data_IF_485488970977
#
_entry.id   IF_485488970977
#
_cell.length_a   1.000
_cell.length_b   1.000
_cell.length_c   1.000
_cell.angle_alpha   90.00
_cell.angle_beta   90.00
_cell.angle_gamma   90.00
#
_symmetry.space_group_name_H-M   'P 1'
#
loop_
_entity.id
_entity.type
_entity.pdbx_description
1 polymer ?
#
# COMPACT_ATOMS: atom_id res chain seq x y z
N UNK A 1 -1.93 3.90 -7.86
CA UNK A 1 -1.82 2.73 -6.95
C UNK A 1 -2.66 1.33 -8.31
N UNK A 2 -1.56 0.61 -8.53
CA UNK A 2 -2.88 -0.23 -9.33
C UNK A 2 -3.13 -1.99 -8.43
N UNK A 3 -3.38 -1.68 -7.15
CA UNK A 3 -3.93 -2.71 -6.25
C UNK A 3 -5.40 -2.35 -6.22
N UNK A 4 -6.54 -3.63 -6.91
CA UNK A 4 -7.75 -3.38 -6.53
C UNK A 4 -8.50 -3.28 -5.03
N UNK A 5 -7.83 -3.84 -4.31
CA UNK A 5 -8.36 -4.22 -2.57
C UNK A 5 -7.99 -2.38 -2.29
N UNK A 6 -6.89 -1.66 -2.53
CA UNK A 6 -6.56 -0.29 -2.33
C UNK A 6 -7.15 0.34 -2.74
N UNK A 7 -7.80 0.55 -4.21
CA UNK A 7 -8.53 1.41 -4.67
C UNK A 7 -10.19 0.98 -4.36
N UNK A 8 -10.86 0.10 -4.28
CA UNK A 8 -11.93 -0.52 -3.64
C UNK A 8 -12.03 -0.15 -2.63
N UNK A 9 -11.25 -0.51 -1.44
CA UNK A 9 -11.09 -0.30 -0.01
C UNK A 9 -11.15 1.27 0.39
N UNK A 10 -10.37 2.41 -0.01
CA UNK A 10 -10.29 3.81 -0.39
C UNK A 10 -11.90 4.09 -0.49
N UNK A 11 -12.75 3.28 -1.47
CA UNK A 11 -13.49 4.11 -2.12
C UNK A 11 -14.93 3.69 -0.64
N UNK A 12 -14.76 2.49 -0.56
CA UNK A 12 -15.95 1.90 0.54
C UNK A 12 -15.77 2.80 1.61
N UNK A 13 -14.30 3.04 2.05
CA UNK A 13 -13.72 4.55 3.15
C UNK A 13 -14.81 5.41 2.88
N UNK A 14 -14.95 6.10 1.10
CA UNK A 14 -15.45 7.56 0.97
C UNK A 14 -16.88 7.32 1.22
N UNK A 15 -17.59 6.07 1.43
CA UNK A 15 -18.96 6.01 1.25
C UNK A 15 -19.51 5.39 3.10
N UNK A 16 -18.20 5.65 3.76
CA UNK A 16 -18.93 5.54 5.34
C UNK A 16 -18.74 3.98 5.43
N UNK A 17 -18.18 3.08 4.77
CA UNK A 17 -18.55 1.63 4.24
C UNK A 17 -17.01 0.74 4.90
N UNK A 18 -17.36 -0.32 5.94
CA UNK A 18 -15.65 -1.06 5.92
C UNK A 18 -14.90 -1.13 4.64
N UNK A 19 -13.69 -0.88 4.93
CA UNK A 19 -12.26 -1.09 3.90
C UNK A 19 -12.56 -2.61 3.82
N UNK A 20 -13.10 -3.75 4.59
CA UNK A 20 -12.79 -5.06 4.53
C UNK A 20 -14.35 -5.36 4.32
N UNK A 21 -15.55 -4.72 3.69
CA UNK A 21 -16.52 -5.75 3.53
C UNK A 21 -16.33 -6.84 2.55
N UNK A 22 -17.08 -7.74 2.85
CA UNK A 22 -17.02 -8.81 2.51
C UNK A 22 -18.09 -8.54 1.29
N UNK A 23 -19.05 -8.56 1.07
CA UNK A 23 -20.03 -8.81 0.26
C UNK A 23 -20.11 -7.18 -0.38
N UNK A 24 -19.47 -6.71 -1.44
CA UNK A 24 -19.42 -5.64 -2.00
C UNK A 24 -20.54 -5.28 -2.73
N UNK A 25 -21.74 -6.20 -3.01
CA UNK A 25 -23.03 -5.75 -3.74
C UNK A 25 -23.92 -5.16 -3.19
N UNK A 26 -23.99 -5.53 -1.36
CA UNK A 26 -24.30 -4.86 -0.04
C UNK A 26 -24.48 -3.37 -0.34
N UNK A 27 -22.93 -2.83 -1.10
CA UNK A 27 -22.63 -1.05 -0.99
C UNK A 27 -23.69 -0.91 -2.78
N UNK A 28 -24.65 -0.36 -3.13
CA UNK A 28 -25.16 0.17 -4.14
C UNK A 28 -24.02 1.46 -4.54
N UNK A 29 -23.66 2.07 -4.28
CA UNK A 29 -22.91 3.02 -4.62
C UNK A 29 -21.58 2.91 -5.26
N UNK A 30 -21.03 1.87 -4.76
CA UNK A 30 -19.27 1.32 -4.73
C UNK A 30 -19.27 1.42 -6.40
N UNK A 31 -20.11 0.50 -7.44
CA UNK A 31 -19.78 0.96 -8.51
C UNK A 31 -19.74 2.39 -8.82
N UNK A 32 -21.01 2.92 -9.34
CA UNK A 32 -20.86 4.00 -9.76
C UNK A 32 -19.68 5.04 -9.50
N UNK A 33 -19.34 4.93 -8.31
CA UNK A 33 -18.45 6.04 -7.30
C UNK A 33 -17.10 5.61 -7.87
N UNK A 34 -16.55 4.11 -8.15
CA UNK A 34 -15.83 3.44 -9.05
C UNK A 34 -15.67 4.19 -10.33
N UNK A 35 -16.77 4.00 -11.04
CA UNK A 35 -16.88 4.54 -12.81
C UNK A 35 -16.23 6.04 -12.61
N UNK A 36 -17.12 6.65 -11.39
CA UNK A 36 -16.16 8.21 -11.59
C UNK A 36 -15.32 8.48 -11.41
N UNK A 37 -14.77 7.62 -10.18
CA UNK A 37 -12.79 7.64 -9.59
C UNK A 37 -12.28 6.97 -11.16
N UNK A 38 -12.09 6.32 -12.36
CA UNK A 38 -11.90 6.26 -12.85
C UNK A 38 -12.09 6.79 -14.40
N UNK A 39 -12.74 7.41 -14.42
CA UNK A 39 -13.05 8.81 -15.32
C UNK A 39 -11.89 10.09 -15.21
N UNK A 40 -11.83 10.44 -13.68
CA UNK A 40 -10.77 11.01 -13.17
C UNK A 40 -9.19 10.93 -13.12
N UNK A 41 -9.10 9.30 -13.29
CA UNK A 41 -7.27 8.50 -13.01
C UNK A 41 -6.86 8.70 -14.10
N UNK A 42 -5.39 9.56 -14.81
CA UNK A 42 -4.55 9.08 -15.35
C UNK A 42 -3.91 8.16 -16.24
N UNK A 43 -3.83 7.65 -14.66
CA UNK A 43 -3.11 5.94 -14.85
C UNK A 43 -2.95 5.88 -13.52
N UNK A 44 -2.68 4.38 -13.88
CA UNK A 44 -2.46 3.17 -12.23
C UNK A 44 -1.31 2.42 -12.32
N UNK A 45 -0.68 2.83 -11.10
CA UNK A 45 0.44 2.17 -11.25
C UNK A 45 1.00 2.48 -9.23
N UNK A 46 1.79 1.04 -9.08
CA UNK A 46 2.37 1.47 -7.67
C UNK A 46 3.55 1.84 -7.34
N UNK A 47 4.26 1.29 -8.58
CA UNK A 47 5.68 2.03 -8.47
C UNK A 47 6.23 3.46 -8.94
N UNK A 48 5.32 3.58 -9.98
CA UNK A 48 5.53 5.05 -11.24
C UNK A 48 4.58 5.95 -10.41
N UNK A 49 3.96 6.26 -9.34
CA UNK A 49 2.98 7.32 -9.42
C UNK A 49 3.52 8.37 -8.68
N UNK A 50 4.75 8.10 -8.29
CA UNK A 50 5.29 9.40 -7.74
C UNK A 50 5.70 10.61 -9.15
N UNK A 51 6.78 9.90 -10.31
CA UNK A 51 6.96 10.90 -10.88
C UNK A 51 6.43 11.81 -11.94
N UNK A 52 4.34 11.49 -12.20
CA UNK A 52 3.52 12.12 -12.44
C UNK A 52 3.43 13.61 -11.46
N UNK A 53 3.33 13.07 -10.52
CA UNK A 53 3.16 13.82 -9.63
C UNK A 53 4.27 15.35 -9.23
N UNK A 54 5.56 14.29 -9.24
CA UNK A 54 6.45 15.51 -9.38
C UNK A 54 7.00 16.95 -10.59
N UNK A 55 6.32 15.59 -11.77
CA UNK A 55 6.64 16.81 -12.77
C UNK A 55 5.32 17.15 -13.09
N UNK A 56 4.74 17.81 -12.07
CA UNK A 56 3.37 18.41 -11.94
C UNK A 56 2.18 17.92 -13.30
N UNK A 57 2.12 16.76 -13.50
CA UNK A 57 1.19 15.86 -14.85
C UNK A 57 0.24 15.23 -14.35
N UNK A 58 0.17 15.25 -12.88
CA UNK A 58 -1.09 14.97 -12.00
C UNK A 58 -1.37 16.03 -10.81
N UNK A 59 -2.33 15.94 -10.32
CA UNK A 59 -2.28 16.91 -8.99
C UNK A 59 -2.26 16.22 -7.54
N UNK A 60 -3.15 15.29 -7.77
CA UNK A 60 -2.75 14.24 -6.69
C UNK A 60 -2.60 12.84 -7.06
N UNK A 61 -1.61 12.08 -6.15
CA UNK A 61 -1.69 10.71 -5.91
C UNK A 61 -2.01 9.80 -4.86
N UNK A 62 -2.44 8.63 -4.84
CA UNK A 62 -2.37 8.15 -4.08
C UNK A 62 -1.29 7.33 -3.73
N UNK A 63 -0.41 6.98 -2.47
CA UNK A 63 0.75 6.32 -2.93
C UNK A 63 1.01 5.70 -1.15
N UNK A 64 2.20 4.84 -0.48
CA UNK A 64 2.72 4.29 0.27
C UNK A 64 3.07 5.05 1.26
N UNK A 65 2.75 5.23 2.56
CA UNK A 65 3.30 6.00 3.50
C UNK A 65 5.04 5.75 4.01
N UNK A 66 6.00 4.97 3.58
CA UNK A 66 7.03 4.55 3.33
C UNK A 66 7.52 5.73 1.61
N UNK A 67 7.04 5.95 0.72
CA UNK A 67 7.84 6.48 -0.19
C UNK A 67 7.30 8.25 0.01
N UNK A 68 6.05 8.37 0.65
CA UNK A 68 5.59 9.70 0.36
C UNK A 68 6.10 10.68 1.92
N UNK A 69 6.58 10.01 3.11
CA UNK A 69 6.82 10.70 3.97
C UNK A 69 8.41 11.40 3.91
N UNK A 70 9.46 10.74 3.63
CA UNK A 70 10.84 10.86 3.29
C UNK A 70 10.66 11.97 1.81
N UNK A 71 9.82 12.06 1.04
CA UNK A 71 9.53 12.78 0.09
C UNK A 71 9.59 14.27 0.46
N UNK A 72 8.05 14.59 1.52
CA UNK A 72 8.04 16.20 2.45
C UNK A 72 8.95 16.27 3.18
N UNK A 73 10.00 15.25 3.58
CA UNK A 73 11.58 16.39 4.29
C UNK A 73 12.83 16.77 2.73
N UNK A 74 11.89 16.26 1.79
CA UNK A 74 13.17 17.11 0.57
C UNK A 74 12.30 18.41 -0.35
N UNK A 75 10.71 17.79 -0.39
CA UNK A 75 10.07 18.99 -1.37
C UNK A 75 9.16 19.31 -0.50
N UNK A 76 9.04 20.50 -0.31
CA UNK A 76 8.03 21.76 0.53
C UNK A 76 6.45 21.87 -0.03
N UNK A 77 6.39 21.60 -1.19
CA UNK A 77 5.31 22.04 -2.07
C UNK A 77 4.33 20.97 -2.38
N UNK A 78 5.10 19.84 -1.79
CA UNK A 78 3.90 18.51 -1.15
C UNK A 78 3.14 18.59 0.05
N UNK A 79 2.07 18.29 0.19
CA UNK A 79 1.31 17.98 1.14
C UNK A 79 0.77 16.49 0.97
N UNK A 80 1.23 16.10 2.59
CA UNK A 80 0.31 14.50 2.91
C UNK A 80 -1.31 14.64 3.13
N UNK A 81 -1.95 14.01 2.83
CA UNK A 81 -3.65 14.29 3.21
C UNK A 81 -3.79 13.05 4.33
N UNK A 82 -3.98 12.47 5.25
CA UNK A 82 -4.79 11.89 5.69
C UNK A 82 -6.36 11.60 5.73
N UNK A 83 -7.32 11.13 4.89
CA UNK A 83 -8.56 11.06 4.92
C UNK A 83 -8.86 11.10 6.34
N UNK A 84 -10.25 12.18 6.73
CA UNK A 84 -11.06 11.65 8.01
C UNK A 84 -11.91 10.16 7.31
N UNK A 85 -12.42 10.11 6.96
CA UNK A 85 -12.84 8.55 6.99
C UNK A 85 -11.91 7.35 7.29
N UNK A 86 -10.43 7.81 7.23
CA UNK A 86 -9.86 6.73 7.44
C UNK A 86 -9.13 6.33 6.30
N UNK A 87 -7.97 5.48 6.50
CA UNK A 87 -7.14 4.55 5.35
C UNK A 87 -6.80 3.63 5.70
N UNK A 88 -5.72 2.45 5.07
CA UNK A 88 -5.21 1.43 5.07
C UNK A 88 -4.46 1.28 6.13
N UNK A 89 -4.35 0.54 7.27
CA UNK A 89 -3.03 -0.10 7.71
C UNK A 89 -2.72 -1.18 7.04
N UNK A 90 -1.38 -1.28 6.78
CA UNK A 90 -0.59 -2.24 6.02
C UNK A 90 0.70 -2.58 6.99
N UNK A 91 1.08 -4.00 6.52
CA UNK A 91 2.45 -4.25 7.24
C UNK A 91 2.54 -5.31 6.35
N UNK A 92 4.03 -4.93 5.37
CA UNK A 92 4.83 -6.46 5.03
C UNK A 92 5.81 -6.94 5.79
N UNK A 93 5.68 -8.20 5.75
CA UNK A 93 5.79 -9.77 6.44
C UNK A 93 6.80 -10.84 5.99
N UNK A 94 7.83 -11.00 6.64
CA UNK A 94 8.36 -12.22 6.13
C UNK A 94 7.75 -13.04 7.12
N UNK A 95 7.65 -14.13 5.88
CA UNK A 95 6.94 -15.25 5.94
C UNK A 95 7.67 -17.22 5.31
N UNK A 96 7.17 -17.75 5.81
CA UNK A 96 8.14 -18.76 5.23
C UNK A 96 6.73 -20.13 4.56
N UNK A 97 6.67 -20.05 3.27
CA UNK A 97 5.59 -20.81 2.72
C UNK A 97 5.61 -21.84 2.94
N UNK A 98 4.53 -22.58 3.35
CA UNK A 98 4.13 -24.48 3.27
C UNK A 98 4.56 -24.91 2.08
N UNK A 99 5.30 -26.16 2.31
CA UNK A 99 5.79 -26.49 1.40
C UNK A 99 7.46 -26.24 0.76
N UNK A 100 7.80 -25.02 1.37
CA UNK A 100 9.06 -24.60 0.76
C UNK A 100 10.28 -25.39 2.03
N UNK A 101 9.39 -26.15 2.24
CA UNK A 101 10.74 -27.06 3.63
C UNK A 101 11.30 -28.08 2.37
N UNK A 102 12.41 -27.54 2.52
CA UNK A 102 13.65 -28.57 1.84
C UNK A 102 13.45 -30.20 2.04
N UNK A 103 13.10 -30.74 2.04
CA UNK A 103 13.12 -32.00 2.10
C UNK A 103 14.61 -32.49 2.89
N UNK A 104 15.51 -31.97 2.11
CA UNK A 104 17.05 -32.53 2.62
C UNK A 104 17.79 -31.18 2.86
N UNK A 105 17.78 -30.46 3.67
CA UNK A 105 18.76 -29.33 3.94
C UNK A 105 18.45 -28.52 5.40
N UNK A 106 18.45 -28.73 6.72
CA UNK A 106 18.86 -28.16 7.39
C UNK A 106 19.61 -26.95 7.58
N UNK A 107 20.68 -26.81 7.37
CA UNK A 107 21.13 -25.28 6.20
C UNK A 107 20.33 -24.07 5.97
N UNK A 108 19.57 -24.40 5.15
CA UNK A 108 18.58 -23.79 4.40
C UNK A 108 17.42 -22.84 5.29
N UNK A 109 16.95 -23.69 6.68
CA UNK A 109 16.22 -23.68 7.33
C UNK A 109 16.95 -22.65 8.35
N UNK A 110 18.07 -22.96 8.49
CA UNK A 110 19.04 -21.79 9.63
C UNK A 110 19.21 -20.79 9.15
N UNK A 111 20.01 -20.39 7.59
CA UNK A 111 19.98 -19.17 6.81
C UNK A 111 18.70 -18.45 7.05
N UNK A 112 17.31 -18.79 6.56
CA UNK A 112 16.59 -18.02 6.55
C UNK A 112 15.88 -17.96 7.93
N UNK A 113 16.08 -18.47 9.14
CA UNK A 113 16.26 -17.83 10.57
C UNK A 113 17.26 -17.11 10.67
N UNK A 114 18.68 -17.18 10.30
CA UNK A 114 19.15 -16.14 10.09
C UNK A 114 18.98 -15.00 9.43
N UNK A 115 18.46 -14.91 8.55
CA UNK A 115 18.15 -13.12 7.82
C UNK A 115 16.84 -12.93 8.74
N UNK A 116 16.29 -13.68 8.59
CA UNK A 116 14.72 -12.97 10.01
C UNK A 116 15.36 -12.05 10.93
N UNK A 117 16.10 -12.81 11.83
CA UNK A 117 16.87 -12.63 13.16
C UNK A 117 17.86 -11.05 12.69
N UNK A 118 18.50 -11.04 11.31
CA UNK A 118 19.55 -10.11 11.05
C UNK A 118 18.29 -9.08 10.44
N UNK A 119 17.19 -8.88 9.98
CA UNK A 119 15.97 -8.28 9.25
C UNK A 119 15.83 -7.71 10.81
N UNK A 120 15.42 -8.39 11.40
CA UNK A 120 14.45 -8.02 13.17
C UNK A 120 15.62 -6.97 13.83
N UNK A 121 17.02 -7.21 13.62
CA UNK A 121 18.08 -6.36 14.95
C UNK A 121 17.75 -4.98 14.87
N UNK A 122 17.26 -4.34 15.59
CA UNK A 122 17.20 -2.72 16.15
C UNK A 122 18.24 -2.17 15.72
N UNK A 123 18.75 -1.50 15.02
CA UNK A 123 19.97 -0.61 14.46
C UNK A 123 20.21 0.28 15.57
N UNK A 124 20.85 -0.20 16.99
CA UNK A 124 21.55 1.17 18.35
C UNK A 124 21.95 2.20 17.40
N UNK A 125 21.24 3.27 17.27
CA UNK A 125 21.72 4.42 16.96
C UNK A 125 22.62 4.61 18.24
N UNK A 126 24.19 4.63 17.65
CA UNK A 126 25.03 5.48 18.33
C UNK A 126 25.06 6.47 17.84
#
# INVERSE_FOLDING_TARGET
>A
MNDPREVIGLTLKSLGASYNTADLSAVAELKPKLAALDGQAKFYSSNHYLEPLLLEDTWVAVGWSGDLLPLLQRDRHLALVYPKSGTALWADLWVQPRGTQPAEAPAKTALLNDWINFAGRRRSRN
#
